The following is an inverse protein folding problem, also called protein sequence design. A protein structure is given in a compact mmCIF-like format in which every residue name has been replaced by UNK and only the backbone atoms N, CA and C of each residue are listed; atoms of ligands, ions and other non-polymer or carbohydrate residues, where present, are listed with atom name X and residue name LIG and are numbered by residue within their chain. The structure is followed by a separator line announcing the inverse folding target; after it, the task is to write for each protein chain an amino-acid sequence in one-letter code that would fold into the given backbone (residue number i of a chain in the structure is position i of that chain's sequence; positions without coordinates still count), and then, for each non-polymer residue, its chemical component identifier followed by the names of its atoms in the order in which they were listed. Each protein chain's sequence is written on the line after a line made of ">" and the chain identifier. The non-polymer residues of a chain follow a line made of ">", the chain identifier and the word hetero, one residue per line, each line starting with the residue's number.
data_IF_420875350588
#
_entry.id   IF_420875350588
#
_cell.length_a   1.000
_cell.length_b   1.000
_cell.length_c   1.000
_cell.angle_alpha   90.00
_cell.angle_beta   90.00
_cell.angle_gamma   90.00
#
_symmetry.space_group_name_H-M   'P 1'
#
loop_
_entity.id
_entity.type
_entity.pdbx_description
1 polymer ?
#
# COMPACT_ATOMS: atom_id res chain seq x y z
N UNK A 1 5.83 8.44 -10.37
CA UNK A 1 4.05 8.33 -9.90
C UNK A 1 3.95 7.61 -8.74
N UNK A 2 4.38 7.70 -7.42
CA UNK A 2 3.55 6.83 -6.28
C UNK A 2 2.49 6.55 -5.91
N UNK A 3 1.88 5.19 -6.76
CA UNK A 3 0.52 4.66 -6.82
C UNK A 3 -0.08 4.80 -5.51
N UNK A 4 0.75 5.26 -4.01
CA UNK A 4 0.34 5.25 -2.81
C UNK A 4 -0.12 6.27 -2.21
N UNK A 5 0.68 7.52 -2.95
CA UNK A 5 -0.04 8.54 -2.73
C UNK A 5 -1.27 9.49 -2.00
N UNK A 6 -2.08 9.54 -1.27
CA UNK A 6 -3.30 10.23 -0.74
C UNK A 6 -3.28 11.34 -2.21
N UNK A 7 -4.67 10.79 -2.38
CA UNK A 7 -4.96 11.97 -3.16
C UNK A 7 -6.52 12.58 -2.78
N UNK A 8 -6.50 14.02 -2.60
CA UNK A 8 -7.51 14.59 -1.76
C UNK A 8 -8.52 14.76 -2.87
N UNK A 9 -9.82 14.39 -1.92
CA UNK A 9 -11.33 14.17 -2.72
C UNK A 9 -12.42 14.34 -2.25
N UNK A 10 -13.71 14.95 -3.01
CA UNK A 10 -15.36 15.06 -2.42
C UNK A 10 -15.81 13.85 -2.01
N UNK A 11 -15.32 12.73 -2.56
CA UNK A 11 -16.23 11.86 -2.91
C UNK A 11 -16.97 11.05 -1.85
N UNK A 12 -18.10 10.41 -1.84
CA UNK A 12 -18.55 9.78 -0.90
C UNK A 12 -17.65 8.80 0.21
N UNK A 13 -16.81 8.35 -0.26
CA UNK A 13 -15.80 7.61 -0.05
C UNK A 13 -14.48 8.10 0.85
N UNK A 14 -14.45 9.56 0.07
CA UNK A 14 -13.33 10.33 0.80
C UNK A 14 -14.50 10.64 2.88
N UNK A 15 -15.48 11.06 2.34
CA UNK A 15 -16.23 11.15 3.66
C UNK A 15 -16.29 10.36 4.75
N UNK A 16 -16.24 8.82 4.68
CA UNK A 16 -16.19 8.00 5.25
C UNK A 16 -15.68 7.71 6.62
N UNK A 17 -15.85 7.56 7.64
CA UNK A 17 -15.10 7.35 8.82
C UNK A 17 -14.63 5.87 8.75
N UNK A 18 -12.76 6.71 8.70
CA UNK A 18 -11.70 5.89 7.88
C UNK A 18 -11.14 4.32 8.47
N UNK A 19 -12.07 4.09 9.95
CA UNK A 19 -12.09 3.34 10.69
C UNK A 19 -13.10 2.03 10.14
N UNK A 20 -14.05 2.71 9.79
CA UNK A 20 -15.60 1.76 8.59
C UNK A 20 -14.71 1.46 6.77
N UNK A 21 -14.17 2.44 6.70
CA UNK A 21 -13.32 1.76 5.17
C UNK A 21 -12.72 0.93 5.48
N UNK A 22 -11.55 0.95 6.42
CA UNK A 22 -10.80 -0.38 7.01
C UNK A 22 -11.26 -1.27 7.42
N UNK A 23 -12.18 -1.65 8.05
CA UNK A 23 -13.43 -2.65 8.26
C UNK A 23 -13.94 -3.08 7.03
N UNK A 24 -14.55 -2.47 6.10
CA UNK A 24 -15.30 -2.44 4.61
C UNK A 24 -14.04 -3.11 4.28
N UNK A 25 -12.92 -2.57 3.89
CA UNK A 25 -11.90 -3.55 3.30
C UNK A 25 -11.39 -5.07 4.13
N UNK A 26 -11.22 -5.11 4.77
CA UNK A 26 -11.07 -6.38 5.78
C UNK A 26 -12.33 -7.08 5.36
N UNK A 27 -13.16 -6.97 5.56
CA UNK A 27 -14.61 -7.69 5.72
C UNK A 27 -14.78 -8.26 3.92
N UNK A 28 -14.31 -7.35 3.13
CA UNK A 28 -14.68 -7.72 1.46
C UNK A 28 -13.17 -8.37 1.33
N UNK A 29 -11.77 -8.49 1.71
CA UNK A 29 -10.70 -9.08 1.72
C UNK A 29 -11.34 -10.75 2.25
N UNK A 30 -11.79 -10.78 3.44
CA UNK A 30 -12.33 -12.17 3.78
C UNK A 30 -13.25 -12.97 3.07
N UNK A 31 -14.14 -12.17 2.42
CA UNK A 31 -15.33 -12.53 1.69
C UNK A 31 -14.68 -13.33 0.43
N UNK A 32 -13.61 -12.68 0.19
CA UNK A 32 -13.04 -12.82 -1.65
C UNK A 32 -11.88 -14.00 -0.72
N UNK A 33 -11.93 -14.34 0.57
CA UNK A 33 -10.79 -15.50 0.59
C UNK A 33 -11.28 -16.97 0.96
N UNK A 34 -12.68 -16.31 1.41
CA UNK A 34 -13.54 -17.46 1.68
C UNK A 34 -14.50 -18.15 0.54
N UNK A 35 -14.59 -17.15 -0.12
CA UNK A 35 -15.21 -17.87 -1.82
C UNK A 35 -14.61 -18.40 -2.15
N UNK A 36 -14.71 -19.80 -2.61
CA UNK A 36 -14.37 -20.94 -3.73
C UNK A 36 -14.84 -20.57 -4.93
N UNK A 37 -15.22 -20.15 -5.10
CA UNK A 37 -16.21 -19.61 -7.61
C UNK A 37 -15.36 -18.50 -7.85
N UNK A 38 -14.49 -19.06 -9.40
CA UNK A 38 -14.01 -18.01 -9.39
C UNK A 38 -14.83 -16.80 -10.08
N UNK A 39 -16.17 -17.33 -10.29
CA UNK A 39 -17.29 -16.43 -11.03
C UNK A 39 -17.50 -14.91 -9.95
N UNK A 40 -17.58 -15.66 -8.79
CA UNK A 40 -18.00 -14.99 -7.21
C UNK A 40 -17.14 -13.88 -7.45
N UNK A 41 -15.63 -14.44 -6.79
CA UNK A 41 -14.52 -13.26 -7.01
C UNK A 41 -14.38 -12.62 -8.59
N UNK A 42 -14.17 -13.07 -9.30
CA UNK A 42 -14.46 -11.85 -10.37
C UNK A 42 -15.79 -10.88 -10.13
N UNK A 43 -16.61 -11.08 -9.89
CA UNK A 43 -18.07 -10.61 -9.65
C UNK A 43 -17.15 -9.35 -8.42
N UNK A 44 -17.06 -9.74 -7.45
CA UNK A 44 -16.69 -8.82 -6.65
C UNK A 44 -15.34 -7.85 -7.07
N UNK A 45 -14.54 -8.24 -8.27
CA UNK A 45 -13.85 -7.48 -8.05
C UNK A 45 -13.96 -6.25 -9.46
N UNK A 46 -15.17 -6.29 -10.27
CA UNK A 46 -15.98 -6.03 -10.50
C UNK A 46 -16.87 -5.09 -9.92
N UNK A 47 -17.55 -5.64 -9.43
CA UNK A 47 -17.89 -4.67 -8.29
C UNK A 47 -17.49 -3.19 -7.46
N UNK A 48 -15.69 -3.70 -7.09
CA UNK A 48 -14.91 -3.10 -6.50
C UNK A 48 -14.49 -1.72 -7.32
N UNK A 49 -14.40 -2.61 -8.71
CA UNK A 49 -14.07 -1.55 -10.03
C UNK A 49 -15.07 -0.24 -9.97
N UNK A 50 -16.26 -0.81 -10.31
CA UNK A 50 -17.52 0.57 -10.35
C UNK A 50 -17.72 1.29 -8.98
N UNK A 51 -17.06 0.88 -7.47
CA UNK A 51 -17.39 1.40 -6.50
C UNK A 51 -16.35 3.06 -6.66
N UNK A 52 -15.05 2.07 -7.22
CA UNK A 52 -13.60 3.27 -7.24
C UNK A 52 -14.62 3.95 -8.63
N UNK A 53 -14.95 3.54 -9.76
CA UNK A 53 -15.55 4.09 -10.68
C UNK A 53 -16.46 5.39 -10.41
N UNK A 54 -17.45 5.26 -8.89
CA UNK A 54 -18.28 6.15 -8.89
C UNK A 54 -17.85 7.05 -7.94
N UNK A 55 -16.57 6.45 -7.11
CA UNK A 55 -15.56 7.63 -6.50
C UNK A 55 -14.77 8.68 -7.10
N UNK A 56 -14.87 8.69 -8.04
CA UNK A 56 -14.16 9.33 -9.35
C UNK A 56 -12.22 8.86 -9.10
N UNK A 57 -12.16 7.46 -8.58
CA UNK A 57 -11.01 6.77 -8.71
C UNK A 57 -10.88 5.78 -9.70
N UNK A 58 -11.69 5.74 -10.75
CA UNK A 58 -11.70 4.79 -11.67
C UNK A 58 -10.86 4.24 -12.80
N UNK A 59 -10.30 5.40 -12.92
CA UNK A 59 -8.69 5.24 -13.84
C UNK A 59 -7.46 4.50 -12.70
N UNK A 60 -7.71 4.73 -11.63
CA UNK A 60 -6.29 4.74 -10.75
C UNK A 60 -6.72 3.26 -10.38
N UNK A 61 -7.87 2.89 -9.85
CA UNK A 61 -8.40 1.49 -9.77
C UNK A 61 -7.90 0.60 -10.40
N UNK A 62 -7.92 0.85 -11.98
CA UNK A 62 -7.71 -0.15 -13.05
C UNK A 62 -6.67 -0.18 -13.13
N UNK A 63 -5.69 1.36 -12.98
CA UNK A 63 -4.06 0.88 -13.12
C UNK A 63 -3.53 -0.43 -11.78
N UNK A 64 -4.32 -0.13 -10.38
CA UNK A 64 -4.19 -0.81 -9.73
C UNK A 64 -4.22 -2.04 -9.60
N UNK A 65 -5.41 -2.68 -10.38
CA UNK A 65 -5.63 -3.92 -10.65
C UNK A 65 -4.54 -4.25 -11.71
N UNK A 66 -4.59 -3.50 -12.88
CA UNK A 66 -3.22 -4.30 -13.42
C UNK A 66 -2.07 -4.39 -12.76
N UNK A 67 -1.09 -3.76 -12.17
CA UNK A 67 -0.25 -3.78 -11.36
C UNK A 67 -0.71 -5.25 -10.54
N UNK A 68 -1.77 -5.58 -9.58
CA UNK A 68 -2.22 -6.70 -8.88
C UNK A 68 -2.04 -8.00 -9.52
N UNK A 69 -2.58 -7.68 -11.35
CA UNK A 69 -2.53 -8.78 -12.39
C UNK A 69 -1.46 -9.16 -12.39
N UNK A 70 -0.58 -8.44 -12.16
CA UNK A 70 0.96 -8.81 -13.04
C UNK A 70 1.51 -9.86 -11.78
N UNK A 71 1.22 -9.28 -10.51
CA UNK A 71 1.32 -10.12 -9.08
C UNK A 71 0.57 -11.65 -9.39
N UNK A 72 -0.66 -11.20 -9.79
CA UNK A 72 -1.47 -12.54 -9.94
C UNK A 72 -1.45 -13.40 -10.69
N UNK A 73 -0.97 -13.20 -12.23
CA UNK A 73 0.20 -13.55 -12.82
C UNK A 73 1.55 -14.46 -12.37
N UNK A 74 1.95 -14.22 -11.77
CA UNK A 74 3.26 -14.76 -11.21
C UNK A 74 2.85 -15.69 -9.95
N UNK A 75 1.86 -15.36 -9.60
CA UNK A 75 1.16 -16.39 -8.24
C UNK A 75 0.63 -17.27 -9.00
N UNK A 76 0.17 -17.55 -10.64
CA UNK A 76 -0.59 -18.41 -11.02
C UNK A 76 0.02 -19.31 -11.46
N UNK A 77 1.03 -18.83 -12.16
CA UNK A 77 2.30 -19.56 -13.03
C UNK A 77 2.97 -20.70 -11.50
N UNK A 78 3.23 -19.83 -10.81
CA UNK A 78 3.60 -20.97 -9.80
C UNK A 78 2.79 -22.52 -9.00
N UNK A 79 1.31 -21.99 -8.62
CA UNK A 79 0.35 -22.43 -8.70
C UNK A 79 0.57 -23.64 -9.41
N UNK A 80 0.45 -23.14 -10.81
CA UNK A 80 0.32 -24.39 -11.38
C UNK A 80 1.61 -25.05 -12.03
N UNK A 81 2.62 -25.01 -11.33
CA UNK A 81 3.16 -26.07 -11.05
C UNK A 81 3.37 -26.98 -9.75
N UNK A 82 2.75 -26.18 -9.23
CA UNK A 82 3.11 -26.88 -7.44
C UNK A 82 1.50 -28.03 -7.08
N UNK A 83 0.22 -27.43 -8.27
CA UNK A 83 -0.51 -28.05 -7.22
C UNK A 83 -1.09 -29.57 -8.25
N UNK A 84 -1.07 -29.95 -8.08
CA UNK A 84 -1.25 -31.75 -9.37
C UNK A 84 -2.20 -32.54 -9.00
N UNK A 85 -3.22 -31.91 -8.74
CA UNK A 85 -4.53 -32.22 -8.36
C UNK A 85 -5.77 -32.26 -9.71
N UNK A 86 -6.27 -33.18 -9.85
CA UNK A 86 -7.26 -33.75 -10.33
C UNK A 86 -6.93 -34.00 -12.19
N UNK A 87 -7.84 -34.15 -13.02
CA UNK A 87 -7.26 -34.94 -14.57
C UNK A 87 -6.13 -34.54 -15.07
N UNK A 88 -5.25 -35.05 -15.58
CA UNK A 88 -4.19 -34.62 -16.43
C UNK A 88 -4.15 -34.15 -17.34
N UNK A 89 -3.95 -32.91 -17.93
CA UNK A 89 -4.60 -31.79 -19.18
C UNK A 89 -3.42 -32.08 -20.19
N UNK A 90 -1.82 -32.04 -19.62
CA UNK A 90 -0.65 -32.00 -20.61
C UNK A 90 0.25 -33.03 -19.86
N UNK A 91 0.72 -33.47 -20.26
CA UNK A 91 1.58 -34.78 -19.82
C UNK A 91 2.84 -34.66 -20.91
N UNK A 92 4.01 -34.17 -20.44
CA UNK A 92 5.49 -34.20 -20.95
C UNK A 92 6.15 -35.48 -20.35
N UNK A 93 6.08 -36.49 -21.34
CA UNK A 93 6.64 -37.92 -20.92
C UNK A 93 5.94 -38.45 -19.66
N UNK A 94 6.74 -38.59 -18.17
CA UNK A 94 6.07 -39.33 -16.98
C UNK A 94 5.64 -38.20 -16.21
N UNK A 95 6.19 -37.10 -16.60
CA UNK A 95 4.98 -35.78 -15.40
C UNK A 95 4.39 -35.21 -16.23
N UNK A 96 3.27 -34.97 -15.24
CA UNK A 96 2.16 -34.19 -15.49
C UNK A 96 2.33 -32.60 -14.90
N UNK A 97 2.51 -32.32 -15.61
CA UNK A 97 2.89 -30.50 -16.05
C UNK A 97 1.44 -29.67 -15.72
N UNK A 98 0.35 -30.25 -16.31
CA UNK A 98 -1.14 -29.22 -15.92
C UNK A 98 -2.15 -30.31 -15.88
N UNK A 99 -2.85 -29.73 -14.74
CA UNK A 99 -3.98 -30.65 -14.73
C UNK A 99 -5.25 -29.44 -14.38
N UNK A 100 -6.32 -30.34 -14.20
CA UNK A 100 -7.42 -29.61 -14.52
C UNK A 100 -8.12 -28.81 -13.06
N UNK A 101 -7.74 -29.68 -11.71
CA UNK A 101 -7.81 -28.93 -10.53
C UNK A 101 -6.78 -28.00 -10.19
N UNK A 102 -5.34 -28.21 -11.01
CA UNK A 102 -4.26 -26.99 -10.68
C UNK A 102 -4.40 -26.04 -11.28
N UNK A 103 -5.44 -25.69 -12.61
CA UNK A 103 -5.57 -24.73 -13.18
C UNK A 103 -6.38 -23.87 -12.85
N UNK A 104 -7.47 -24.37 -12.50
CA UNK A 104 -8.84 -24.20 -11.52
C UNK A 104 -8.40 -23.24 -10.11
N UNK A 105 -7.57 -24.15 -9.51
CA UNK A 105 -6.10 -23.76 -8.15
C UNK A 105 -5.78 -22.29 -8.42
N UNK A 106 -5.00 -22.55 -9.22
CA UNK A 106 -3.94 -21.18 -9.72
C UNK A 106 -5.07 -20.03 -10.09
N UNK A 107 -6.09 -20.42 -11.17
CA UNK A 107 -6.68 -18.98 -11.55
C UNK A 107 -7.75 -18.68 -10.31
N UNK A 108 -7.95 -19.45 -8.99
CA UNK A 108 -8.87 -19.18 -7.96
C UNK A 108 -7.74 -18.61 -7.31
N UNK A 109 -6.75 -18.84 -6.56
CA UNK A 109 -5.85 -18.17 -5.74
C UNK A 109 -5.27 -16.72 -6.96
N UNK A 110 -5.19 -16.78 -7.79
CA UNK A 110 -3.97 -15.61 -8.27
C UNK A 110 -5.14 -14.36 -8.21
N UNK A 111 -6.77 -14.71 -8.76
CA UNK A 111 -7.74 -13.63 -8.55
C UNK A 111 -8.33 -13.26 -7.28
N UNK A 112 -8.18 -14.27 -6.14
CA UNK A 112 -8.60 -13.88 -4.43
C UNK A 112 -7.10 -12.81 -4.56
N UNK A 113 -6.27 -13.02 -4.37
CA UNK A 113 -4.71 -11.90 -4.02
C UNK A 113 -5.44 -11.24 -5.04
N UNK A 114 -5.16 -10.53 -6.06
CA UNK A 114 -5.95 -9.54 -6.26
C UNK A 114 -7.14 -8.52 -5.90
N UNK A 115 -8.35 -9.96 -5.41
CA UNK A 115 -9.58 -9.14 -4.82
C UNK A 115 -9.50 -9.09 -3.35
N UNK A 116 -8.56 -9.25 -2.71
CA UNK A 116 -8.16 -8.68 -1.25
C UNK A 116 -7.31 -7.81 -0.88
N UNK A 117 -6.39 -7.74 -2.05
CA UNK A 117 -5.47 -6.75 -1.87
C UNK A 117 -5.93 -4.94 -2.79
N UNK A 118 -6.80 -5.32 -3.66
CA UNK A 118 -7.55 -4.08 -4.43
C UNK A 118 -8.51 -3.13 -3.38
N UNK A 119 -8.93 -3.78 -2.12
CA UNK A 119 -9.89 -2.72 -1.18
C UNK A 119 -8.51 -1.58 -0.48
N UNK A 120 -7.77 -2.66 -0.18
CA UNK A 120 -6.75 -2.13 1.03
C UNK A 120 -5.68 -1.44 -0.05
N UNK A 121 -5.22 -0.60 -0.43
CA UNK A 121 -4.57 -0.39 -2.04
C UNK A 121 -5.45 1.31 -1.86
N UNK A 122 -6.88 1.02 -2.54
CA UNK A 122 -7.69 1.75 -2.56
C UNK A 122 -8.01 2.55 -1.27
N UNK A 123 -8.06 1.99 -0.08
CA UNK A 123 -8.21 2.49 1.17
C UNK A 123 -6.85 3.76 1.36
N UNK A 124 -5.42 3.38 0.76
CA UNK A 124 -4.37 3.94 1.65
C UNK A 124 -4.48 5.27 0.23
N UNK A 125 -5.23 4.87 -1.04
CA UNK A 125 -5.26 6.17 -2.18
C UNK A 125 -6.16 7.34 -1.26
N UNK A 126 -7.36 6.84 -1.10
CA UNK A 126 -8.36 8.01 -0.17
C UNK A 126 -8.22 8.05 1.26
N UNK A 127 -7.33 7.40 2.05
CA UNK A 127 -7.18 7.79 3.33
C UNK A 127 -5.67 7.80 3.58
N UNK A 128 -5.27 9.14 4.38
CA UNK A 128 -4.10 9.46 4.99
C UNK A 128 -4.24 8.40 6.40
N UNK A 129 -2.80 8.14 6.32
CA UNK A 129 -2.40 7.31 7.42
C UNK A 129 -2.50 7.96 8.54
N UNK A 130 -2.30 8.86 8.56
CA UNK A 130 -1.94 9.72 10.15
C UNK A 130 -3.51 9.60 10.31
N UNK A 131 -4.62 9.92 9.53
CA UNK A 131 -5.93 9.87 10.01
C UNK A 131 -6.32 8.75 10.20
N UNK A 132 -6.02 7.50 9.89
CA UNK A 132 -6.24 6.18 10.09
C UNK A 132 -5.46 5.54 11.45
N UNK A 133 -4.49 5.79 11.80
CA UNK A 133 -4.24 6.00 13.12
C UNK A 133 -5.06 7.11 14.27
N UNK A 134 -4.84 7.70 13.81
CA UNK A 134 -5.10 8.48 14.60
C UNK A 134 -7.06 8.42 15.47
N UNK A 135 -7.66 7.70 14.07
CA UNK A 135 -8.89 7.53 14.30
C UNK A 135 -8.63 6.13 15.29
N UNK A 136 -8.12 4.93 14.99
CA UNK A 136 -7.50 4.12 15.51
C UNK A 136 -7.43 3.78 16.91
N UNK A 137 -6.28 5.09 17.24
CA UNK A 137 -5.83 5.09 18.49
C UNK A 137 -7.31 5.63 19.52
N UNK A 138 -8.28 6.60 19.28
CA UNK A 138 -9.41 7.50 19.43
C UNK A 138 -10.07 5.88 20.05
N UNK A 139 -10.43 5.34 18.81
CA UNK A 139 -11.34 3.59 19.15
C UNK A 139 -10.68 2.57 20.07
N UNK A 140 -9.59 2.73 20.14
CA UNK A 140 -8.61 1.58 21.04
C UNK A 140 -8.65 1.84 22.35
N UNK A 141 -8.75 3.51 22.82
CA UNK A 141 -9.12 3.91 23.93
C UNK A 141 -7.47 4.05 24.59
N UNK A 142 -6.68 4.36 24.07
CA UNK A 142 -5.29 4.37 23.97
C UNK A 142 -5.08 5.84 24.79
N UNK A 143 -4.56 5.46 25.82
CA UNK A 143 -3.98 6.38 26.90
C UNK A 143 -3.89 7.61 25.94
N UNK A 144 -4.14 8.69 26.03
CA UNK A 144 -3.65 10.17 25.57
C UNK A 144 -2.10 10.32 25.19
N UNK A 145 -0.85 9.65 26.35
CA UNK A 145 0.27 9.74 26.07
C UNK A 145 0.68 9.19 24.88
N UNK A 146 -0.11 7.83 24.61
CA UNK A 146 0.63 7.04 23.46
C UNK A 146 -0.17 7.64 21.80
N UNK A 147 -1.49 8.26 21.94
CA UNK A 147 -2.15 8.94 20.87
C UNK A 147 -1.57 9.79 20.49
N UNK A 148 -0.81 10.96 21.74
CA UNK A 148 -0.12 12.08 21.19
C UNK A 148 1.45 11.71 20.47
N UNK A 149 2.01 11.00 21.11
CA UNK A 149 3.48 10.40 20.33
C UNK A 149 2.86 9.65 18.91
N UNK A 150 1.98 9.37 18.75
CA UNK A 150 1.66 8.94 17.27
C UNK A 150 1.26 9.59 16.51
N UNK A 151 0.17 10.12 16.75
CA UNK A 151 -0.12 11.58 15.59
C UNK A 151 1.29 12.57 15.26
N UNK A 152 1.48 12.44 16.87
CA UNK A 152 3.10 13.82 16.09
C UNK A 152 4.04 13.57 15.72
N UNK A 153 4.14 12.27 15.61
CA UNK A 153 5.12 11.19 14.70
C UNK A 153 4.76 11.49 13.32
N UNK A 154 3.56 10.87 13.13
CA UNK A 154 2.83 11.06 11.54
C UNK A 154 3.09 12.54 10.77
N UNK A 155 2.67 13.75 11.71
CA UNK A 155 2.78 14.76 11.67
C UNK A 155 3.97 15.40 11.44
N UNK A 156 5.28 14.90 11.95
CA UNK A 156 6.08 15.40 11.70
C UNK A 156 7.42 14.04 10.73
N UNK A 157 6.23 13.42 9.87
CA UNK A 157 6.95 12.89 8.40
C UNK A 157 7.13 13.45 7.20
N UNK A 158 5.85 14.26 6.93
CA UNK A 158 5.71 15.15 5.84
C UNK A 158 6.74 16.31 6.19
N UNK A 159 7.18 16.85 7.22
CA UNK A 159 7.90 17.72 8.08
C UNK A 159 9.26 17.44 7.46
N UNK A 160 9.51 16.11 7.90
CA UNK A 160 11.22 15.85 7.43
C UNK A 160 11.62 15.69 6.51
N UNK A 161 10.49 15.35 4.93
CA UNK A 161 10.23 14.60 3.86
C UNK A 161 10.94 16.44 3.32
N UNK A 162 9.84 17.43 3.83
CA UNK A 162 9.85 18.34 2.67
C UNK A 162 11.60 19.07 3.49
N UNK A 163 11.55 18.86 4.74
CA UNK A 163 13.36 19.51 4.87
C UNK A 163 14.50 18.53 4.81
N UNK A 164 14.38 17.22 4.66
CA UNK A 164 15.54 16.23 3.72
C UNK A 164 15.63 17.01 2.33
N UNK A 165 14.60 17.49 1.95
CA UNK A 165 14.30 17.74 0.07
C UNK A 165 14.99 19.53 0.08
N UNK A 166 15.14 20.65 1.42
CA UNK A 166 15.73 21.44 1.11
C UNK A 166 17.12 21.19 1.43
N UNK A 167 17.35 20.44 2.20
CA UNK A 167 19.07 19.74 2.14
C UNK A 167 19.51 19.62 1.07
N UNK A 168 19.19 18.91 0.34
CA UNK A 168 19.41 17.71 -0.50
C UNK A 168 19.65 18.73 -1.32
N UNK A 169 18.95 19.87 -1.94
CA UNK A 169 18.76 21.16 -3.01
C UNK A 169 20.06 21.41 -2.66
N UNK A 170 20.10 22.03 -1.34
CA UNK A 170 21.04 22.86 -0.98
C UNK A 170 22.61 22.33 -1.05
N UNK A 171 22.74 21.02 -0.89
CA UNK A 171 23.78 20.04 -1.46
C UNK A 171 24.35 20.15 -2.73
N UNK A 172 23.04 20.13 -3.58
CA UNK A 172 23.34 19.90 -5.14
C UNK A 172 23.76 21.50 -5.28
N UNK A 173 23.01 22.52 -4.92
CA UNK A 173 23.55 23.96 -5.30
C UNK A 173 25.25 23.69 -4.85
N UNK A 174 25.51 23.11 -4.15
CA UNK A 174 27.42 22.65 -3.55
C UNK A 174 27.86 22.20 -4.77
N UNK A 175 27.70 21.54 -5.59
CA UNK A 175 28.51 20.77 -6.54
C UNK A 175 27.92 19.11 -6.04
N UNK A 176 27.17 18.55 -5.02
CA UNK A 176 27.36 17.36 -4.78
C UNK A 176 26.13 16.68 -5.92
N UNK A 177 26.78 15.84 -6.66
CA UNK A 177 25.74 15.15 -7.87
C UNK A 177 24.91 13.35 -6.97
N UNK A 178 23.98 13.55 -6.33
CA UNK A 178 23.05 12.21 -6.31
C UNK A 178 22.99 11.56 -7.20
N UNK A 179 23.20 11.46 -7.84
CA UNK A 179 22.84 10.88 -9.30
C UNK A 179 23.34 9.60 -9.51
N UNK A 180 24.17 8.68 -8.48
CA UNK A 180 25.37 7.43 -8.94
C UNK A 180 24.13 6.14 -8.94
N UNK A 181 24.60 5.53 -9.96
CA UNK A 181 24.59 3.67 -9.81
C UNK A 181 25.23 3.54 -9.13
N UNK A 182 26.02 3.78 -8.40
CA UNK A 182 26.87 2.92 -7.37
C UNK A 182 25.78 3.15 -5.90
N UNK A 183 25.32 2.26 -5.33
CA UNK A 183 24.44 2.07 -4.03
C UNK A 183 25.41 2.65 -3.00
N UNK A 184 26.97 1.83 -2.63
CA UNK A 184 27.67 2.34 -1.61
C UNK A 184 28.11 4.13 -1.86
N UNK A 185 27.98 4.07 -2.81
CA UNK A 185 28.89 6.01 -3.02
C UNK A 185 27.15 6.49 -2.83
N UNK A 186 25.92 6.50 -3.16
CA UNK A 186 24.79 7.01 -2.53
C UNK A 186 24.91 7.02 -1.30
N UNK A 187 24.36 5.67 -0.93
CA UNK A 187 24.69 5.86 1.02
C UNK A 187 26.16 6.65 1.51
N UNK A 188 27.18 6.86 0.90
CA UNK A 188 28.04 7.99 1.47
C UNK A 188 27.83 9.27 1.34
N UNK A 189 27.20 9.63 0.23
CA UNK A 189 26.71 10.88 -0.07
C UNK A 189 25.40 11.28 0.46
N UNK A 190 24.49 10.46 1.05
CA UNK A 190 23.07 10.96 1.72
C UNK A 190 23.43 10.80 3.22
N UNK A 191 24.37 10.23 3.74
CA UNK A 191 25.12 10.26 5.38
C UNK A 191 25.36 11.63 5.78
N UNK A 192 25.52 12.14 5.04
CA UNK A 192 25.99 13.80 5.40
C UNK A 192 24.73 14.59 5.86
N UNK A 193 23.71 14.22 5.21
CA UNK A 193 22.68 14.68 4.99
C UNK A 193 21.60 14.75 6.46
N UNK A 194 21.79 13.55 7.08
CA UNK A 194 21.56 13.48 8.07
C UNK A 194 21.89 14.27 9.49
N UNK A 195 22.55 14.56 9.49
CA UNK A 195 23.62 15.88 10.43
C UNK A 195 22.41 17.20 10.75
N UNK A 196 22.54 17.67 9.67
CA UNK A 196 21.86 18.68 9.17
C UNK A 196 20.36 18.64 9.68
N UNK A 197 19.71 17.48 9.09
CA UNK A 197 18.25 17.02 9.55
C UNK A 197 18.21 16.71 11.16
N UNK A 198 19.25 15.80 11.66
CA UNK A 198 18.84 16.11 13.07
C UNK A 198 18.60 17.57 14.00
N UNK A 199 19.82 18.01 13.81
CA UNK A 199 19.81 19.27 14.07
C UNK A 199 18.68 19.82 14.27
N UNK A 200 18.26 19.84 13.19
CA UNK A 200 16.88 21.10 12.80
C UNK A 200 15.68 20.07 13.42
N UNK A 201 15.54 19.25 13.66
CA UNK A 201 14.80 17.89 14.29
C UNK A 201 14.63 18.45 15.39
N UNK A 202 16.06 18.21 16.49
CA UNK A 202 16.13 19.16 17.79
C UNK A 202 15.82 20.36 17.94
N UNK A 203 15.97 21.01 17.37
CA UNK A 203 15.61 22.49 17.51
C UNK A 203 13.59 22.64 17.36
N UNK A 204 13.63 21.75 16.83
CA UNK A 204 12.00 21.52 16.69
C UNK A 204 11.01 21.05 17.82
N UNK A 205 11.65 20.44 17.71
CA UNK A 205 11.40 19.40 19.24
C UNK A 205 11.51 20.23 20.44
N UNK A 206 12.49 21.33 20.87
CA UNK A 206 13.05 22.17 21.78
C UNK A 206 11.78 23.43 22.21
N UNK A 207 11.81 23.90 20.20
CA UNK A 207 10.73 24.86 20.22
C UNK A 207 9.28 24.44 20.33
N UNK A 208 8.98 23.00 20.15
CA UNK A 208 7.73 22.45 20.63
C UNK A 208 7.61 22.32 21.99
N UNK A 209 8.33 21.98 22.74
CA UNK A 209 8.13 21.93 24.32
C UNK A 209 8.23 23.24 24.58
N UNK A 210 8.69 24.19 24.59
CA UNK A 210 8.74 25.50 25.23
C UNK A 210 7.11 26.17 24.31
N UNK A 211 6.90 25.90 23.80
CA UNK A 211 5.00 26.02 23.25
C UNK A 211 4.35 25.25 24.11
N UNK A 212 4.80 24.42 24.71
CA UNK A 212 3.82 23.67 24.96
C UNK A 212 3.79 23.94 26.66
N UNK A 213 4.77 25.21 27.42
CA UNK A 213 4.52 25.13 28.48
C UNK A 213 3.83 26.32 28.68
#
# INVERSE_FOLDING_TARGET
>A
MNLLQYQPGDSFLHRLNPLTKLAAAFLYGAACIVSGNVFLVTALILLMLLIAATAGLGARAVKLTRNLLILGLFMFVIQLFFVRSGDPLLRVGSMTVVTTGGLTSALLLSLRVVAAMLPLMLLFAITEVSDLCGALVKKLHVPYRYAFIVTTAFRFVPLFTSEFHDIEDAQRSRGVEYDTRNIVKKIQLVAPLFVPLLTSSLRKVDAGAVSAE
#
